data_IF_491773480807
#
_entry.id   IF_491773480807
#
_cell.length_a   1.000
_cell.length_b   1.000
_cell.length_c   1.000
_cell.angle_alpha   90.00
_cell.angle_beta   90.00
_cell.angle_gamma   90.00
#
_symmetry.space_group_name_H-M   'P 1'
#
loop_
_entity.id
_entity.type
_entity.pdbx_description
1 polymer ?
#
# COMPACT_ATOMS: atom_id res chain seq x y z
N UNK A 1 -32.70 19.86 18.25
CA UNK A 1 -31.89 19.22 19.06
C UNK A 1 -31.54 18.20 18.66
N UNK A 2 -29.90 17.78 18.16
CA UNK A 2 -29.52 16.49 17.65
C UNK A 2 -29.77 15.51 18.36
N UNK A 3 -30.23 14.56 18.19
CA UNK A 3 -30.27 13.33 18.85
C UNK A 3 -28.95 12.64 19.00
N UNK A 4 -28.31 11.99 20.51
CA UNK A 4 -27.13 11.42 20.51
C UNK A 4 -26.56 10.47 19.86
N UNK A 5 -28.01 9.56 19.67
CA UNK A 5 -28.05 8.60 18.59
C UNK A 5 -27.30 9.12 17.14
N UNK A 6 -27.76 9.78 16.55
CA UNK A 6 -27.19 10.65 14.97
C UNK A 6 -25.75 10.45 15.15
N UNK A 7 -25.54 11.59 16.12
CA UNK A 7 -23.94 12.09 16.37
C UNK A 7 -22.89 10.70 16.54
N UNK A 8 -23.61 9.59 17.40
CA UNK A 8 -23.13 8.52 17.37
C UNK A 8 -22.89 7.65 16.25
N UNK A 9 -24.14 7.25 15.24
CA UNK A 9 -23.94 6.94 14.09
C UNK A 9 -22.76 7.15 12.90
N UNK A 10 -23.20 8.96 12.89
CA UNK A 10 -22.03 9.86 11.85
C UNK A 10 -20.61 9.41 12.26
N UNK A 11 -20.05 9.19 13.76
CA UNK A 11 -19.06 8.82 14.04
C UNK A 11 -18.33 7.78 13.63
N UNK A 12 -19.31 6.81 13.94
CA UNK A 12 -19.30 5.27 13.71
C UNK A 12 -18.95 5.15 12.14
N UNK A 13 -19.40 5.86 11.22
CA UNK A 13 -19.62 6.31 9.53
C UNK A 13 -18.38 6.67 9.32
N UNK A 14 -18.09 7.60 9.84
CA UNK A 14 -17.17 8.20 9.78
C UNK A 14 -15.38 7.54 10.14
N UNK A 15 -15.36 6.84 10.91
CA UNK A 15 -14.68 5.79 11.77
C UNK A 15 -14.25 4.72 10.50
N UNK A 16 -15.52 4.11 9.77
CA UNK A 16 -15.87 2.99 8.77
C UNK A 16 -15.13 3.53 7.48
N UNK A 17 -15.26 4.72 7.38
CA UNK A 17 -14.84 5.52 5.99
C UNK A 17 -13.05 5.55 5.40
N UNK A 18 -12.65 4.55 6.33
CA UNK A 18 -11.04 4.40 6.30
C UNK A 18 -11.23 3.13 5.33
N UNK A 19 -11.30 3.24 4.19
CA UNK A 19 -11.43 2.04 2.90
C UNK A 19 -9.90 2.09 2.93
N UNK A 20 -9.22 0.60 3.16
CA UNK A 20 -7.69 0.49 2.04
C UNK A 20 -7.80 0.41 1.11
N UNK A 21 -6.69 0.99 -0.02
CA UNK A 21 -6.72 0.33 -1.10
C UNK A 21 -6.41 -0.75 -1.12
N UNK A 22 -7.79 -1.17 -1.98
CA UNK A 22 -7.96 -2.55 -2.19
C UNK A 22 -7.29 -3.29 -3.78
N UNK A 23 -6.88 -4.60 -3.49
CA UNK A 23 -5.95 -5.26 -5.13
C UNK A 23 -5.68 -5.79 -4.87
N UNK A 24 -5.15 -6.45 -5.06
CA UNK A 24 -3.67 -7.41 -5.44
C UNK A 24 -2.40 -6.80 -5.77
N UNK A 25 -1.46 -7.51 -4.64
CA UNK A 25 -0.35 -6.92 -4.89
C UNK A 25 0.12 -6.15 -6.44
N UNK A 26 -0.05 -6.48 -7.70
CA UNK A 26 0.02 -6.09 -8.54
C UNK A 26 -0.88 -5.22 -9.04
N UNK A 27 -1.88 -4.76 -8.33
CA UNK A 27 -3.05 -3.49 -8.97
C UNK A 27 -1.94 -2.31 -8.08
N UNK A 28 -1.75 -2.70 -6.72
CA UNK A 28 -0.97 -1.69 -6.20
C UNK A 28 0.62 -1.51 -6.08
N UNK A 29 0.78 -2.65 -6.07
CA UNK A 29 2.65 -2.08 -6.27
C UNK A 29 3.38 -1.70 -7.77
N UNK A 30 4.17 -1.50 -7.78
CA UNK A 30 4.98 -1.23 -9.32
C UNK A 30 6.79 -1.42 -8.58
N UNK A 31 7.20 -1.95 -9.88
CA UNK A 31 8.76 -1.95 -9.92
C UNK A 31 9.74 -0.81 -9.18
N UNK A 32 10.22 -0.94 -8.78
CA UNK A 32 11.69 0.05 -8.02
C UNK A 32 12.64 0.01 -9.05
N UNK A 33 12.37 0.90 -9.54
CA UNK A 33 13.62 1.31 -10.47
C UNK A 33 14.73 2.58 -10.12
N UNK A 34 14.79 3.05 -9.31
CA UNK A 34 15.69 3.60 -8.17
C UNK A 34 16.94 3.40 -8.22
N UNK A 35 17.65 4.18 -8.83
CA UNK A 35 19.64 4.07 -8.69
C UNK A 35 19.69 3.39 -7.34
N UNK A 36 20.55 2.14 -7.37
CA UNK A 36 20.93 1.52 -6.14
C UNK A 36 22.08 2.40 -5.11
N UNK A 37 22.60 3.35 -6.13
CA UNK A 37 23.78 4.24 -5.74
C UNK A 37 23.02 4.82 -4.62
N UNK A 38 21.67 5.44 -4.67
CA UNK A 38 20.98 6.33 -3.85
C UNK A 38 20.45 5.46 -2.55
N UNK A 39 20.75 4.50 -2.49
CA UNK A 39 20.18 3.30 -1.49
C UNK A 39 21.04 2.82 -0.23
N UNK A 40 20.74 2.67 0.64
CA UNK A 40 21.65 2.28 1.79
C UNK A 40 21.64 0.69 1.43
N UNK A 41 22.51 0.05 1.97
CA UNK A 41 22.38 -1.20 2.07
C UNK A 41 20.85 -2.45 2.23
N UNK A 42 20.32 -1.82 3.02
CA UNK A 42 19.03 -2.28 3.74
C UNK A 42 17.90 -2.15 2.39
N UNK A 43 17.60 -0.56 2.61
CA UNK A 43 16.99 -0.33 0.87
C UNK A 43 17.30 -0.92 -0.37
N UNK A 44 18.73 -1.17 -0.76
CA UNK A 44 18.50 -1.82 -2.07
C UNK A 44 18.20 -3.50 -1.74
N UNK A 45 18.32 -4.24 -0.65
CA UNK A 45 18.08 -5.28 -0.34
C UNK A 45 16.27 -5.62 0.13
N UNK A 46 15.45 -4.60 0.14
CA UNK A 46 14.41 -4.14 0.49
C UNK A 46 13.79 -3.99 -0.83
N UNK A 47 14.14 -3.07 -1.50
CA UNK A 47 13.84 -2.87 -3.27
C UNK A 47 13.93 -4.24 -3.69
N UNK A 48 15.12 -5.11 -3.59
CA UNK A 48 15.25 -6.29 -4.73
C UNK A 48 14.21 -7.47 -4.26
N UNK A 49 14.26 -7.29 -3.31
CA UNK A 49 13.20 -8.59 -2.57
C UNK A 49 11.28 -8.00 -3.09
N UNK A 50 11.19 -6.62 -2.86
CA UNK A 50 10.19 -6.39 -4.02
C UNK A 50 9.82 -6.70 -4.71
N UNK A 51 10.85 -6.42 -5.96
CA UNK A 51 11.00 -6.85 -7.22
C UNK A 51 11.19 -8.07 -7.54
N UNK A 52 11.27 -8.78 -6.77
CA UNK A 52 11.69 -10.61 -6.87
C UNK A 52 10.14 -10.85 -6.41
N UNK A 53 9.37 -10.50 -5.55
CA UNK A 53 8.12 -10.55 -5.41
C UNK A 53 6.79 -10.15 -6.92
N UNK A 54 7.16 -9.03 -7.33
CA UNK A 54 6.69 -8.78 -8.36
C UNK A 54 7.15 -9.70 -10.14
N UNK A 55 8.42 -9.91 -9.93
CA UNK A 55 8.65 -10.60 -11.05
C UNK A 55 7.72 -12.23 -11.07
N UNK A 56 7.96 -12.76 -9.38
CA UNK A 56 7.29 -14.02 -9.59
C UNK A 56 5.59 -13.71 -9.80
N UNK A 57 4.97 -12.83 -9.08
CA UNK A 57 3.67 -12.74 -8.93
C UNK A 57 3.05 -12.12 -10.15
N UNK A 58 3.77 -10.93 -10.72
CA UNK A 58 3.15 -10.07 -11.65
C UNK A 58 3.60 -10.09 -12.77
N UNK A 59 4.89 -10.36 -13.44
CA UNK A 59 5.77 -10.70 -14.39
C UNK A 59 6.95 -9.67 -14.64
N UNK A 60 6.86 -8.84 -13.61
CA UNK A 60 7.88 -7.68 -13.89
C UNK A 60 9.27 -8.09 -14.04
N UNK A 61 10.00 -7.74 -15.17
CA UNK A 61 11.15 -7.81 -15.85
C UNK A 61 12.40 -6.80 -15.02
N UNK A 62 13.51 -7.46 -15.11
CA UNK A 62 14.32 -6.35 -14.33
C UNK A 62 14.73 -4.87 -14.87
#
# INVERSE_FOLDING_TARGET
>A
MVAPKILALAAFIALAACQHAGGSFCDLEKPNRNPVVDMTPTEARSAMAHNLKGAKLCGWRP
#
